data_IF_120832193339
#
_entry.id   IF_120832193339
#
_cell.length_a   1.000
_cell.length_b   1.000
_cell.length_c   1.000
_cell.angle_alpha   90.00
_cell.angle_beta   90.00
_cell.angle_gamma   90.00
#
_symmetry.space_group_name_H-M   'P 1'
#
loop_
_entity.id
_entity.type
_entity.pdbx_description
1 polymer ?
#
# COMPACT_ATOMS: atom_id res chain seq x y z
N UNK A 1 7.94 -66.02 -28.62
CA UNK A 1 7.87 -66.51 -26.79
C UNK A 1 7.34 -65.59 -26.24
N UNK A 2 6.07 -65.46 -25.49
CA UNK A 2 6.26 -64.53 -24.40
C UNK A 2 6.17 -64.97 -22.70
N UNK A 3 7.18 -64.19 -22.26
CA UNK A 3 7.22 -64.65 -20.65
C UNK A 3 6.66 -64.18 -19.87
N UNK A 4 5.47 -64.41 -18.94
CA UNK A 4 4.83 -64.26 -18.21
C UNK A 4 5.65 -63.46 -16.72
N UNK A 5 5.23 -62.87 -16.28
CA UNK A 5 6.28 -62.14 -15.10
C UNK A 5 5.38 -63.22 -13.75
N UNK A 6 5.48 -63.71 -12.75
CA UNK A 6 5.13 -64.34 -11.71
C UNK A 6 4.22 -63.14 -10.95
N UNK A 7 3.29 -63.53 -10.62
CA UNK A 7 2.06 -62.63 -9.72
C UNK A 7 2.54 -62.36 -8.62
N UNK A 8 2.54 -61.64 -7.56
CA UNK A 8 2.89 -60.91 -6.55
C UNK A 8 2.10 -61.32 -5.58
N UNK A 9 2.14 -62.22 -4.88
CA UNK A 9 0.71 -63.04 -3.84
C UNK A 9 0.52 -61.85 -2.72
N UNK A 10 -0.12 -60.82 -3.01
CA UNK A 10 -0.76 -60.47 -1.87
C UNK A 10 -0.89 -61.23 -0.56
N UNK A 11 -0.38 -60.89 0.68
CA UNK A 11 -0.25 -61.55 1.83
C UNK A 11 -1.86 -61.32 2.15
N UNK A 12 -2.60 -62.53 2.82
CA UNK A 12 -3.92 -62.04 3.68
C UNK A 12 -3.71 -61.17 4.89
N UNK A 13 -4.70 -60.83 5.75
CA UNK A 13 -4.76 -60.20 6.96
C UNK A 13 -4.16 -61.15 8.29
N UNK A 14 -4.76 -62.61 8.58
CA UNK A 14 -3.89 -63.46 9.12
C UNK A 14 -2.45 -63.78 8.69
N UNK A 15 -2.02 -64.01 7.12
CA UNK A 15 -0.58 -64.12 7.11
C UNK A 15 -0.11 -62.74 7.53
N UNK A 16 -0.57 -61.34 7.18
CA UNK A 16 0.07 -60.23 7.79
C UNK A 16 0.71 -60.48 9.53
N UNK A 17 -1.11 -60.48 10.16
CA UNK A 17 -0.78 -60.67 11.58
C UNK A 17 0.11 -61.65 12.13
N UNK A 18 -0.01 -62.73 11.61
CA UNK A 18 1.35 -64.20 12.24
C UNK A 18 2.50 -63.53 11.68
N UNK A 19 2.78 -62.80 10.50
CA UNK A 19 4.39 -62.29 10.23
C UNK A 19 4.47 -61.39 11.01
N UNK A 20 3.56 -60.45 11.63
CA UNK A 20 4.30 -59.53 12.49
C UNK A 20 4.35 -60.20 14.20
N UNK A 21 3.62 -61.61 14.59
CA UNK A 21 4.00 -61.97 16.06
C UNK A 21 4.72 -62.50 15.60
N UNK A 22 5.47 -63.16 14.65
CA UNK A 22 6.91 -63.82 14.71
C UNK A 22 7.89 -63.03 14.52
N UNK A 23 7.71 -61.79 13.82
CA UNK A 23 9.09 -60.88 13.76
C UNK A 23 9.02 -60.13 15.43
N UNK A 24 7.83 -59.74 15.98
CA UNK A 24 8.09 -59.75 17.12
C UNK A 24 8.76 -60.35 18.14
N UNK A 25 8.98 -61.83 17.66
CA UNK A 25 9.94 -62.74 18.75
C UNK A 25 11.11 -62.52 18.68
N UNK A 26 11.68 -61.74 17.49
CA UNK A 26 13.17 -61.73 16.83
C UNK A 26 13.56 -60.50 17.71
N UNK A 27 15.04 -60.66 18.19
CA UNK A 27 14.97 -59.58 19.35
C UNK A 27 16.25 -58.16 17.97
N UNK A 28 16.16 -58.68 16.93
CA UNK A 28 16.57 -57.88 15.94
C UNK A 28 15.00 -56.97 15.14
N UNK A 29 14.10 -57.79 15.30
CA UNK A 29 13.31 -57.02 14.78
C UNK A 29 12.23 -56.22 15.80
N UNK A 30 12.77 -56.85 16.86
CA UNK A 30 12.10 -55.65 18.13
C UNK A 30 13.27 -54.40 18.02
N UNK A 31 14.06 -54.92 18.50
CA UNK A 31 15.03 -53.25 18.28
C UNK A 31 14.85 -52.43 17.05
N UNK A 32 14.40 -52.73 15.81
CA UNK A 32 14.17 -52.13 14.55
C UNK A 32 12.91 -51.84 14.54
N UNK A 33 11.97 -52.19 14.92
CA UNK A 33 10.66 -51.59 15.20
C UNK A 33 10.17 -50.78 16.40
N UNK A 34 11.54 -50.86 17.46
CA UNK A 34 11.42 -49.73 18.10
C UNK A 34 11.80 -48.61 17.98
N UNK A 35 13.08 -48.52 17.03
CA UNK A 35 13.78 -47.61 16.54
C UNK A 35 12.77 -46.85 15.56
N UNK A 36 11.83 -47.56 14.20
CA UNK A 36 10.86 -47.03 13.74
C UNK A 36 9.99 -45.90 14.47
N UNK A 37 9.10 -46.47 15.39
CA UNK A 37 8.22 -46.06 16.34
C UNK A 37 8.98 -45.30 17.51
N UNK A 38 10.35 -45.00 17.90
CA UNK A 38 10.55 -44.12 18.36
C UNK A 38 10.76 -42.96 17.39
N UNK A 39 11.56 -42.89 16.26
CA UNK A 39 11.63 -42.12 15.29
C UNK A 39 10.20 -41.45 14.68
N UNK A 40 9.40 -42.07 14.66
CA UNK A 40 7.66 -40.96 14.42
C UNK A 40 7.15 -41.07 15.36
N UNK A 41 7.35 -41.09 16.68
CA UNK A 41 6.91 -40.85 17.84
C UNK A 41 7.52 -39.25 18.10
N UNK A 42 8.94 -39.04 18.01
CA UNK A 42 9.69 -37.91 18.30
C UNK A 42 9.10 -36.92 16.28
N UNK A 43 9.27 -37.71 15.91
CA UNK A 43 8.71 -36.42 14.40
C UNK A 43 7.46 -35.76 15.02
N UNK A 44 6.53 -36.78 15.29
CA UNK A 44 4.81 -36.30 15.87
C UNK A 44 5.21 -35.65 17.32
N UNK A 45 5.97 -35.45 17.60
CA UNK A 45 6.40 -34.83 18.76
C UNK A 45 6.93 -33.55 18.63
N UNK A 46 7.99 -33.56 17.70
CA UNK A 46 8.19 -32.29 16.89
C UNK A 46 7.25 -30.87 16.09
N UNK A 47 6.28 -31.88 15.33
CA UNK A 47 5.16 -31.16 14.42
C UNK A 47 4.31 -31.00 15.60
N UNK A 48 4.21 -31.87 16.81
CA UNK A 48 3.08 -30.90 17.83
C UNK A 48 3.66 -29.71 18.45
N UNK A 49 5.18 -29.79 18.75
CA UNK A 49 5.77 -28.84 19.39
C UNK A 49 5.77 -27.78 18.03
N UNK A 50 5.90 -27.42 17.05
CA UNK A 50 5.95 -26.98 16.16
C UNK A 50 4.84 -25.93 16.35
N UNK A 51 3.92 -26.68 16.44
CA UNK A 51 2.62 -26.33 16.42
C UNK A 51 1.72 -25.79 17.78
N UNK A 52 2.54 -25.64 18.70
CA UNK A 52 1.77 -25.02 19.99
C UNK A 52 2.87 -23.83 20.13
N UNK A 53 4.53 -24.17 19.78
CA UNK A 53 5.01 -22.56 19.44
C UNK A 53 4.30 -21.81 18.36
N UNK A 54 4.15 -22.36 17.20
CA UNK A 54 3.26 -21.85 16.42
C UNK A 54 1.87 -20.88 16.72
N UNK A 55 0.97 -21.74 16.98
CA UNK A 55 -0.18 -21.10 18.33
C UNK A 55 0.21 -20.14 18.93
N UNK A 56 1.06 -20.73 19.54
CA UNK A 56 1.52 -19.23 21.17
C UNK A 56 1.73 -17.89 20.31
N UNK A 57 2.79 -18.29 19.31
CA UNK A 57 3.52 -16.74 19.05
C UNK A 57 2.85 -16.56 18.14
N UNK A 58 2.31 -17.16 16.73
CA UNK A 58 1.04 -16.22 15.72
C UNK A 58 -0.01 -16.39 15.69
N UNK A 59 -0.92 -16.99 16.76
CA UNK A 59 -2.02 -16.79 17.37
C UNK A 59 -2.69 -15.85 17.95
N UNK A 60 -3.97 -15.21 17.84
CA UNK A 60 -4.51 -13.99 18.75
C UNK A 60 -4.98 -14.94 19.70
N UNK A 61 -5.47 -14.51 20.70
CA UNK A 61 -6.39 -15.47 21.68
C UNK A 61 -8.14 -14.88 21.19
N UNK A 62 -8.35 -15.82 20.44
CA UNK A 62 -9.90 -15.34 20.11
C UNK A 62 -10.71 -15.49 21.57
N UNK A 63 -11.53 -14.47 21.83
CA UNK A 63 -12.50 -14.91 23.10
C UNK A 63 -14.06 -15.04 22.60
N UNK A 64 -14.66 -15.96 22.65
CA UNK A 64 -15.83 -16.11 22.29
C UNK A 64 -16.33 -15.01 22.91
N UNK A 65 -17.63 -14.62 22.83
CA UNK A 65 -18.28 -13.49 23.33
C UNK A 65 -19.78 -14.11 24.23
N UNK A 66 -19.31 -14.22 25.51
CA UNK A 66 -20.99 -14.44 26.24
C UNK A 66 -21.75 -14.03 26.70
N UNK A 67 -22.65 -13.74 25.55
CA UNK A 67 -23.88 -13.45 26.42
C UNK A 67 -24.95 -12.62 25.03
N UNK A 68 -26.17 -12.71 24.78
CA UNK A 68 -26.96 -11.73 24.07
C UNK A 68 -26.17 -10.66 23.90
N UNK A 69 -26.04 -9.83 22.88
CA UNK A 69 -25.54 -8.40 23.07
C UNK A 69 -26.17 -7.45 23.38
N UNK A 70 -26.18 -6.58 23.74
CA UNK A 70 -27.57 -5.36 24.18
C UNK A 70 -26.58 -4.57 23.18
N UNK A 71 -27.50 -4.09 22.00
CA UNK A 71 -26.63 -3.57 20.82
C UNK A 71 -26.57 -1.82 20.96
N UNK A 72 -25.68 -1.86 21.25
CA UNK A 72 -25.15 0.04 20.78
C UNK A 72 -25.17 0.35 19.65
N UNK A 73 -25.57 1.58 19.54
CA UNK A 73 -25.16 2.22 18.11
C UNK A 73 -23.53 2.05 17.61
N UNK A 74 -22.74 1.88 18.78
CA UNK A 74 -21.49 1.45 18.47
C UNK A 74 -21.21 0.31 17.98
N UNK A 75 -22.05 -0.43 18.17
CA UNK A 75 -21.98 -1.85 17.85
C UNK A 75 -22.60 -2.12 16.26
N UNK A 76 -22.93 -0.82 15.80
CA UNK A 76 -23.42 -0.84 14.27
C UNK A 76 -22.40 0.40 13.37
N UNK A 77 -21.81 1.17 13.46
CA UNK A 77 -21.29 2.32 13.61
C UNK A 77 -19.68 1.72 13.28
N UNK A 78 -19.10 1.11 14.47
CA UNK A 78 -17.68 0.78 14.14
C UNK A 78 -17.57 -0.14 12.66
N UNK A 79 -18.23 -1.44 13.11
CA UNK A 79 -18.61 -2.55 12.05
C UNK A 79 -18.45 -1.47 10.63
N UNK A 80 -19.76 -0.51 10.63
CA UNK A 80 -19.55 0.01 9.07
C UNK A 80 -18.63 1.35 8.49
N UNK A 81 -17.75 1.58 9.43
CA UNK A 81 -16.66 2.59 9.34
C UNK A 81 -15.50 1.87 8.75
N UNK A 82 -15.57 0.57 9.61
CA UNK A 82 -14.59 -0.49 9.57
C UNK A 82 -14.64 -1.03 7.79
N UNK A 83 -16.13 -1.34 7.65
CA UNK A 83 -15.76 -1.81 6.36
C UNK A 83 -15.85 -0.97 4.98
N UNK A 84 -16.15 0.40 5.27
CA UNK A 84 -15.97 1.63 4.88
C UNK A 84 -14.29 1.44 4.51
N UNK A 85 -13.92 1.47 5.39
CA UNK A 85 -12.23 2.03 5.48
C UNK A 85 -11.71 0.87 4.80
N UNK A 86 -11.77 -0.37 4.96
CA UNK A 86 -11.53 -1.64 4.56
C UNK A 86 -12.02 -1.81 2.44
N UNK A 87 -13.18 -1.19 2.15
CA UNK A 87 -12.90 -1.02 0.77
C UNK A 87 -12.17 0.10 0.16
N UNK A 88 -11.98 1.42 0.65
CA UNK A 88 -11.38 2.02 0.19
C UNK A 88 -9.95 2.19 0.41
N UNK A 89 -9.42 1.13 1.15
CA UNK A 89 -8.14 0.54 1.41
C UNK A 89 -7.63 -0.63 0.41
N UNK A 90 -8.75 -1.22 -0.15
CA UNK A 90 -8.78 -2.25 -1.70
C UNK A 90 -8.64 -1.71 -2.76
N UNK A 91 -9.47 -0.39 -2.75
CA UNK A 91 -9.22 0.35 -4.15
C UNK A 91 -8.14 1.42 -3.78
N UNK A 92 -7.25 1.48 -3.06
CA UNK A 92 -5.91 2.73 -2.98
C UNK A 92 -4.82 1.21 -3.20
N UNK A 93 -4.62 0.19 -2.73
CA UNK A 93 -4.06 -0.92 -2.97
C UNK A 93 -4.17 -1.23 -4.73
N UNK A 94 -5.14 -1.15 -4.66
CA UNK A 94 -5.56 -1.28 -6.53
C UNK A 94 -4.81 -0.02 -7.12
N UNK A 95 -4.00 1.21 -6.93
CA UNK A 95 -3.69 1.84 -7.68
C UNK A 95 -1.93 2.19 -8.16
N UNK A 96 -1.57 0.51 -7.52
CA UNK A 96 -0.35 -0.21 -7.36
C UNK A 96 -0.53 -0.76 -8.89
N UNK A 97 -1.44 -1.15 -9.11
CA UNK A 97 -1.61 -1.86 -10.81
C UNK A 97 -1.54 -0.55 -11.65
N UNK A 98 -2.37 0.44 -11.05
CA UNK A 98 -2.06 1.90 -12.11
C UNK A 98 -0.82 2.50 -11.86
N UNK A 99 0.27 2.39 -11.03
CA UNK A 99 1.26 2.97 -10.84
C UNK A 99 2.23 2.07 -11.58
N UNK A 100 2.19 0.62 -11.90
CA UNK A 100 3.10 0.11 -12.24
C UNK A 100 2.79 -0.12 -14.01
N UNK A 101 1.69 -0.43 -14.31
CA UNK A 101 0.89 0.20 -15.42
C UNK A 101 1.68 1.32 -16.35
N UNK A 102 1.73 2.48 -15.31
CA UNK A 102 1.85 3.91 -15.51
C UNK A 102 2.97 4.11 -16.48
N UNK A 103 4.17 3.42 -15.16
CA UNK A 103 4.92 2.94 -15.24
C UNK A 103 6.08 2.31 -16.35
N UNK A 104 5.20 1.44 -16.88
CA UNK A 104 5.68 0.45 -17.50
C UNK A 104 5.00 1.44 -18.80
N UNK A 105 4.39 2.01 -19.28
CA UNK A 105 3.88 2.39 -20.02
C UNK A 105 4.87 3.77 -20.54
N UNK A 106 4.99 4.65 -19.67
CA UNK A 106 6.25 5.73 -19.64
C UNK A 106 7.40 5.13 -19.79
N UNK A 107 7.63 4.22 -19.07
CA UNK A 107 9.53 4.25 -19.79
C UNK A 107 9.78 3.57 -20.97
N UNK A 108 10.43 3.32 -21.40
CA UNK A 108 11.35 2.28 -22.23
C UNK A 108 10.92 1.03 -22.54
N UNK A 109 11.01 0.11 -23.33
CA UNK A 109 10.50 -1.11 -23.44
C UNK A 109 11.59 -1.96 -23.00
N UNK A 110 12.93 -1.58 -22.35
CA UNK A 110 13.71 -2.34 -22.01
C UNK A 110 14.23 -2.42 -20.54
N UNK A 111 13.27 -1.22 -20.27
CA UNK A 111 12.62 -1.46 -18.28
C UNK A 111 12.11 -1.46 -18.13
N UNK A 112 11.04 -1.98 -19.01
CA UNK A 112 9.95 -2.50 -17.97
C UNK A 112 9.81 -3.53 -17.39
N UNK A 113 10.44 -4.89 -17.22
CA UNK A 113 11.00 -5.86 -16.47
C UNK A 113 11.17 -5.25 -15.19
N UNK A 114 12.03 -4.16 -15.15
CA UNK A 114 12.94 -4.05 -13.95
C UNK A 114 11.99 -2.94 -13.28
N UNK A 115 10.93 -2.41 -13.92
CA UNK A 115 9.45 -1.27 -13.23
C UNK A 115 8.63 -2.36 -13.01
N UNK A 116 8.29 -3.57 -13.55
CA UNK A 116 7.82 -4.38 -12.49
C UNK A 116 7.92 -4.94 -11.65
N UNK A 117 9.16 -5.86 -11.88
CA UNK A 117 10.03 -6.43 -10.42
C UNK A 117 10.22 -5.47 -9.04
N UNK A 118 10.39 -3.85 -9.18
CA UNK A 118 10.63 -2.88 -8.71
C UNK A 118 9.37 -2.44 -7.77
N UNK A 119 7.76 -1.87 -8.90
CA UNK A 119 6.75 -2.16 -7.92
C UNK A 119 6.22 -3.03 -7.12
N UNK A 120 6.44 -4.55 -7.31
CA UNK A 120 6.28 -5.78 -6.80
C UNK A 120 7.07 -5.53 -5.57
N UNK A 121 8.37 -5.59 -5.52
CA UNK A 121 9.42 -6.13 -4.62
C UNK A 121 8.84 -4.74 -3.37
N UNK A 122 9.03 -3.36 -4.02
CA UNK A 122 8.70 -2.29 -3.01
C UNK A 122 7.02 -2.13 -2.42
N UNK A 123 6.13 -2.53 -2.89
CA UNK A 123 4.90 -3.37 -2.24
C UNK A 123 5.30 -4.31 -0.55
N UNK A 124 5.86 -5.35 -1.56
CA UNK A 124 5.96 -6.10 -0.28
C UNK A 124 7.26 -5.68 0.99
N UNK A 125 8.51 -4.88 0.52
CA UNK A 125 9.16 -4.40 1.20
C UNK A 125 8.07 -3.39 2.29
N UNK A 126 7.69 -2.28 1.40
CA UNK A 126 6.65 -1.37 2.14
C UNK A 126 5.52 -1.96 3.20
N UNK A 127 5.03 -2.43 3.17
CA UNK A 127 4.34 -3.92 3.95
C UNK A 127 4.91 -4.45 5.22
N UNK A 128 6.32 -5.00 4.99
CA UNK A 128 7.14 -5.27 6.20
C UNK A 128 7.47 -3.98 6.61
N UNK A 129 7.51 -3.43 6.65
CA UNK A 129 8.60 -1.87 6.99
C UNK A 129 7.14 -1.19 7.71
N UNK A 130 6.24 -0.92 7.31
CA UNK A 130 4.93 -0.22 7.39
C UNK A 130 4.43 -1.01 8.59
N UNK A 131 3.91 -2.10 8.76
CA UNK A 131 3.92 -3.19 10.03
C UNK A 131 4.88 -2.99 10.93
N UNK A 132 6.23 -3.32 10.72
CA UNK A 132 7.47 -3.31 11.57
C UNK A 132 7.77 -1.74 12.72
N UNK A 133 7.63 -0.96 11.85
CA UNK A 133 8.22 0.77 12.41
C UNK A 133 7.45 1.90 11.93
N UNK A 134 7.06 1.53 10.59
CA UNK A 134 6.30 2.68 10.08
C UNK A 134 4.82 3.04 10.44
N UNK A 135 3.96 2.51 10.76
CA UNK A 135 2.58 2.94 11.42
C UNK A 135 3.11 3.46 13.48
N UNK A 136 4.03 2.51 13.62
CA UNK A 136 4.25 3.10 14.78
C UNK A 136 5.06 4.42 14.64
N UNK A 137 6.17 5.10 14.16
CA UNK A 137 6.55 6.30 13.78
C UNK A 137 4.98 7.03 13.58
N UNK A 138 4.24 6.92 12.75
CA UNK A 138 3.41 7.47 11.75
C UNK A 138 2.03 7.76 12.82
N UNK A 139 1.35 6.79 13.08
CA UNK A 139 0.33 7.04 14.23
C UNK A 139 0.02 6.88 15.50
N UNK A 140 1.52 6.23 15.68
CA UNK A 140 1.15 6.22 17.73
C UNK A 140 1.84 7.63 18.58
N UNK A 141 0.95 7.77 19.57
CA UNK A 141 1.54 8.93 20.30
C UNK A 141 2.93 8.91 20.61
N UNK A 142 3.48 9.98 20.69
CA UNK A 142 5.21 10.66 21.22
C UNK A 142 5.49 11.98 21.54
N UNK A 143 6.27 12.57 20.42
CA UNK A 143 6.53 13.85 20.42
C UNK A 143 5.76 14.61 19.51
N UNK A 144 5.97 15.95 18.81
CA UNK A 144 5.85 16.53 18.33
C UNK A 144 6.13 15.86 16.89
N UNK A 145 7.28 15.36 16.89
CA UNK A 145 8.42 15.07 15.60
C UNK A 145 7.88 13.79 14.88
N UNK A 146 7.58 12.76 16.04
CA UNK A 146 8.01 11.07 15.68
C UNK A 146 6.83 10.19 16.92
N UNK A 147 6.33 9.42 16.81
CA UNK A 147 5.60 7.98 17.21
C UNK A 147 6.49 7.26 18.21
N UNK A 148 6.04 7.28 19.46
CA UNK A 148 6.75 5.53 20.16
C UNK A 148 5.99 4.43 20.40
N UNK A 149 5.17 4.42 19.73
CA UNK A 149 4.51 2.95 20.59
C UNK A 149 3.89 2.08 18.90
N UNK A 150 3.25 0.88 19.63
CA UNK A 150 2.92 0.13 18.27
C UNK A 150 4.08 -0.46 17.26
N UNK A 151 5.22 -0.48 17.35
CA UNK A 151 6.47 -1.79 16.63
C UNK A 151 5.79 -2.66 17.02
N UNK A 152 6.04 -3.34 15.38
CA UNK A 152 5.18 -4.55 15.33
C UNK A 152 4.00 -4.61 15.75
N UNK A 153 3.10 -3.59 15.30
CA UNK A 153 1.67 -3.40 15.73
C UNK A 153 1.48 -3.90 17.30
N UNK A 154 2.48 -4.07 17.91
CA UNK A 154 1.78 -4.54 19.70
C UNK A 154 1.89 -3.78 20.41
N UNK A 155 0.79 -4.05 21.30
CA UNK A 155 -0.14 -3.32 22.18
C UNK A 155 -1.22 -1.95 21.46
N UNK A 156 -1.63 -2.42 20.06
CA UNK A 156 -2.33 -1.90 19.51
C UNK A 156 -3.59 -1.86 20.10
N UNK A 157 -4.90 -0.83 20.86
CA UNK A 157 -5.93 -1.00 21.05
C UNK A 157 -6.81 -1.92 19.88
N UNK A 158 -8.26 -2.15 19.67
CA UNK A 158 -8.96 -2.40 19.44
C UNK A 158 -9.10 -1.70 17.77
N UNK A 159 -9.37 -0.67 18.25
CA UNK A 159 -9.77 0.44 17.44
C UNK A 159 -8.95 1.69 17.86
N UNK A 160 -8.54 2.20 16.31
CA UNK A 160 -7.50 3.86 16.03
C UNK A 160 -8.08 4.86 16.68
N UNK A 161 -7.64 5.33 17.53
CA UNK A 161 -7.95 6.71 18.41
C UNK A 161 -9.80 6.73 18.47
N UNK A 162 -10.77 8.25 18.73
CA UNK A 162 -11.61 8.29 18.45
C UNK A 162 -12.49 7.71 17.49
N UNK A 163 -11.68 7.12 15.98
CA UNK A 163 -12.52 6.66 15.13
C UNK A 163 -13.56 5.79 14.77
N UNK A 164 -13.47 4.58 15.68
CA UNK A 164 -13.94 3.76 15.82
C UNK A 164 -14.03 2.48 15.10
N UNK A 165 -12.87 2.83 13.85
CA UNK A 165 -12.78 2.03 12.97
C UNK A 165 -11.61 0.89 13.79
N UNK A 166 -11.54 -0.53 13.14
CA UNK A 166 -11.32 -1.40 13.61
C UNK A 166 -9.45 -1.04 13.35
N UNK A 167 -8.44 -0.91 14.21
CA UNK A 167 -6.83 -0.31 14.45
C UNK A 167 -6.29 -1.53 12.71
N UNK A 168 -6.53 -2.57 12.39
CA UNK A 168 -5.53 -3.51 11.78
C UNK A 168 -6.51 -2.46 10.47
N UNK A 169 -7.41 -2.67 9.96
CA UNK A 169 -7.89 -1.61 9.51
C UNK A 169 -7.72 -0.31 8.74
N UNK A 170 -7.52 0.56 9.66
CA UNK A 170 -6.50 1.67 9.75
C UNK A 170 -4.71 1.46 9.32
N UNK A 171 -4.70 0.27 9.92
CA UNK A 171 -3.15 -0.38 9.81
C UNK A 171 -3.38 -0.65 7.84
N UNK A 172 -4.17 -1.20 6.94
CA UNK A 172 -4.42 -1.66 5.52
C UNK A 172 -4.41 -0.79 5.01
N UNK A 173 -4.97 0.12 5.48
CA UNK A 173 -5.42 1.91 4.71
C UNK A 173 -4.45 2.51 4.38
N UNK A 174 -3.87 2.72 5.82
CA UNK A 174 -2.07 3.74 5.70
C UNK A 174 -1.35 3.44 4.87
N UNK A 175 -0.86 1.65 4.78
CA UNK A 175 0.26 0.74 4.42
C UNK A 175 -0.03 1.13 2.90
N UNK A 176 -1.19 1.36 2.16
CA UNK A 176 -1.60 1.33 1.02
C UNK A 176 -1.39 3.24 0.33
N UNK A 177 -1.32 4.00 1.26
CA UNK A 177 -1.33 5.38 1.24
C UNK A 177 0.67 5.55 0.96
N UNK A 178 1.42 4.89 2.67
CA UNK A 178 2.66 4.69 2.41
C UNK A 178 3.23 4.16 1.08
N UNK A 179 2.38 2.97 0.82
CA UNK A 179 2.87 2.62 -0.65
C UNK A 179 3.09 3.18 -1.98
N UNK A 180 1.49 3.97 -1.91
CA UNK A 180 1.41 5.20 -3.26
C UNK A 180 2.85 6.29 -3.02
N UNK A 181 3.42 6.56 -1.79
CA UNK A 181 4.53 7.55 -1.48
C UNK A 181 5.57 6.62 -2.09
N UNK A 182 5.65 5.73 -1.98
CA UNK A 182 6.98 4.93 -2.01
C UNK A 182 7.15 4.56 -3.67
N UNK A 183 6.13 4.55 -4.50
CA UNK A 183 5.85 4.35 -5.67
C UNK A 183 6.37 5.57 -6.73
N UNK A 184 5.39 6.30 -6.11
CA UNK A 184 6.10 7.58 -6.52
C UNK A 184 7.64 8.39 -7.16
N UNK A 185 7.96 7.29 -5.67
CA UNK A 185 9.58 7.71 -6.33
C UNK A 185 10.40 7.23 -7.16
N UNK A 186 9.52 5.69 -7.30
CA UNK A 186 10.27 4.75 -8.40
C UNK A 186 10.62 5.62 -10.09
N UNK A 187 9.08 5.66 -10.03
CA UNK A 187 9.11 6.08 -11.36
C UNK A 187 9.82 6.93 -12.40
N UNK A 188 10.41 8.19 -11.24
CA UNK A 188 11.18 9.69 -11.52
C UNK A 188 12.48 8.42 -11.84
N UNK A 189 13.35 7.92 -10.76
CA UNK A 189 14.22 7.31 -10.99
C UNK A 189 14.74 5.98 -11.60
N UNK A 190 13.63 5.74 -12.63
CA UNK A 190 13.31 4.62 -13.65
C UNK A 190 14.38 4.59 -15.09
N UNK A 191 15.36 3.35 -15.25
CA UNK A 191 16.31 3.09 -15.93
C UNK A 191 17.55 3.97 -15.70
N UNK A 192 17.84 3.87 -14.44
CA UNK A 192 19.49 4.87 -14.09
C UNK A 192 19.67 4.41 -12.75
N UNK A 193 18.56 3.74 -11.96
CA UNK A 193 18.91 2.95 -10.81
C UNK A 193 19.04 1.79 -10.76
N UNK A 194 20.12 0.96 -9.70
CA UNK A 194 20.34 -0.30 -10.06
C UNK A 194 18.96 -0.91 -8.60
N UNK A 195 18.57 -2.03 -8.99
CA UNK A 195 17.68 -2.66 -7.91
C UNK A 195 17.75 -2.54 -6.44
N UNK A 196 19.34 -2.87 -6.00
CA UNK A 196 19.80 -2.21 -4.50
C UNK A 196 19.42 -0.96 -4.31
N UNK A 197 19.63 -0.27 -4.79
CA UNK A 197 19.39 1.62 -4.96
C UNK A 197 17.85 1.29 -4.44
N UNK A 198 17.00 0.98 -5.14
CA UNK A 198 15.56 0.54 -5.05
C UNK A 198 15.30 0.57 -3.72
N UNK A 199 15.94 -1.15 -3.38
CA UNK A 199 15.68 -1.48 -2.17
C UNK A 199 16.18 -0.60 -0.96
N UNK A 200 16.81 0.04 -0.92
CA UNK A 200 17.57 1.26 -0.28
C UNK A 200 16.68 2.25 -0.12
N UNK A 201 16.37 3.27 -1.04
CA UNK A 201 15.18 3.72 -0.98
C UNK A 201 14.06 3.81 -0.14
N UNK A 202 13.23 2.65 -1.09
CA UNK A 202 12.32 2.04 -0.15
C UNK A 202 12.47 1.86 1.38
N UNK A 203 13.42 0.94 1.55
CA UNK A 203 13.57 1.05 2.94
C UNK A 203 13.48 2.56 3.95
N UNK A 204 14.44 3.45 2.86
CA UNK A 204 14.22 4.79 3.91
C UNK A 204 13.06 5.85 4.08
N UNK A 205 12.62 5.64 2.68
CA UNK A 205 11.15 6.12 2.54
C UNK A 205 10.24 5.74 3.52
N UNK A 206 9.50 4.51 2.99
CA UNK A 206 8.23 3.68 3.87
C UNK A 206 8.96 3.38 5.07
N UNK A 207 10.43 3.44 5.98
CA UNK A 207 10.35 3.21 7.33
C UNK A 207 11.02 4.05 7.83
N UNK A 208 10.97 5.62 7.22
CA UNK A 208 11.72 6.71 8.41
C UNK A 208 11.06 8.04 7.44
N UNK A 209 11.47 8.54 6.36
CA UNK A 209 10.78 9.78 5.31
C UNK A 209 9.49 10.13 5.83
N UNK A 210 8.49 8.98 5.32
CA UNK A 210 6.77 8.98 4.75
C UNK A 210 6.71 8.92 6.22
N UNK A 211 6.86 8.25 7.17
CA UNK A 211 5.83 8.00 7.95
C UNK A 211 6.25 9.42 9.65
N UNK A 212 7.64 9.74 9.55
CA UNK A 212 7.98 10.52 10.23
C UNK A 212 7.13 12.10 9.79
N UNK A 213 7.68 12.08 8.40
CA UNK A 213 6.72 13.50 8.33
C UNK A 213 5.10 13.48 7.96
N UNK A 214 4.65 12.05 7.85
CA UNK A 214 3.53 11.96 8.02
C UNK A 214 3.10 12.26 9.57
N UNK A 215 4.06 11.77 10.04
CA UNK A 215 3.57 12.06 11.65
C UNK A 215 3.71 13.68 12.41
N UNK A 216 4.05 14.35 11.58
CA UNK A 216 4.15 15.95 11.31
C UNK A 216 2.78 16.65 11.25
N UNK A 217 2.20 16.10 10.25
CA UNK A 217 0.97 16.58 9.77
C UNK A 217 -0.49 15.52 10.38
N UNK A 218 -0.67 14.61 9.97
CA UNK A 218 -1.44 13.53 10.82
C UNK A 218 -1.54 12.48 12.25
N UNK A 219 -0.27 12.96 12.54
CA UNK A 219 0.23 12.03 13.67
C UNK A 219 -0.90 12.63 14.77
N UNK A 220 -1.15 12.24 15.90
CA UNK A 220 -1.81 12.26 17.08
C UNK A 220 -0.97 13.71 17.62
N UNK A 221 0.01 13.67 18.10
CA UNK A 221 0.96 14.85 18.52
C UNK A 221 1.80 15.62 17.61
N UNK A 222 1.58 15.10 15.98
CA UNK A 222 2.06 16.02 15.35
C UNK A 222 2.21 17.37 14.99
N UNK A 223 3.79 17.80 15.19
CA UNK A 223 3.67 19.51 15.10
C UNK A 223 3.00 20.27 14.57
N UNK A 224 2.73 20.24 12.97
CA UNK A 224 2.18 20.53 12.41
C UNK A 224 0.49 20.15 12.32
N UNK A 225 0.17 19.15 12.73
CA UNK A 225 -1.37 19.13 13.01
C UNK A 225 -1.96 19.94 14.48
N UNK A 226 -0.61 20.35 15.09
CA UNK A 226 -1.16 21.16 16.07
C UNK A 226 -0.73 22.58 16.09
N UNK A 227 0.04 23.28 15.47
CA UNK A 227 0.65 24.20 15.01
C UNK A 227 -0.38 25.05 15.47
N UNK A 228 -1.35 25.59 15.23
CA UNK A 228 -2.51 26.59 15.20
C UNK A 228 -3.38 26.40 16.87
N UNK A 229 -2.82 25.67 17.46
CA UNK A 229 -3.63 25.28 18.99
C UNK A 229 -2.84 25.81 19.91
N UNK A 230 -3.58 25.59 21.25
CA UNK A 230 -2.87 26.30 22.66
C UNK A 230 -1.47 26.18 22.62
N UNK A 231 -0.56 26.91 22.92
CA UNK A 231 1.21 26.25 23.51
C UNK A 231 1.91 26.02 22.37
N UNK A 232 1.25 25.78 20.95
CA UNK A 232 1.84 25.68 20.23
C UNK A 232 2.67 26.62 19.06
N UNK A 233 3.42 26.81 18.30
CA UNK A 233 4.10 27.66 17.78
C UNK A 233 3.73 28.67 16.87
N UNK A 234 2.54 28.31 15.91
CA UNK A 234 1.77 29.04 15.65
C UNK A 234 0.07 29.60 16.02
N UNK A 235 -0.02 29.45 17.09
CA UNK A 235 -1.28 29.74 17.64
C UNK A 235 -2.29 30.32 17.19
N UNK A 236 -1.72 31.87 17.21
CA UNK A 236 -2.11 33.10 16.27
C UNK A 236 -2.94 32.40 14.89
N UNK A 237 -2.56 31.87 14.32
CA UNK A 237 -3.11 31.48 13.32
C UNK A 237 -4.53 30.50 13.93
N UNK A 238 -4.59 29.65 14.76
CA UNK A 238 -5.79 29.35 15.33
C UNK A 238 -6.58 27.89 14.36
N UNK A 239 -5.62 27.73 13.87
CA UNK A 239 -5.71 26.11 12.94
C UNK A 239 -4.46 25.50 12.89
N UNK A 240 -4.82 24.16 12.77
CA UNK A 240 -3.51 23.29 12.15
C UNK A 240 -3.65 23.28 10.73
N UNK A 241 -2.69 22.27 10.41
CA UNK A 241 -1.91 22.01 9.26
C UNK A 241 -3.22 21.00 8.95
N UNK A 242 -3.63 21.92 7.06
CA UNK A 242 -4.70 20.60 6.64
C UNK A 242 -4.68 20.07 5.83
N UNK A 243 -4.03 18.60 5.90
CA UNK A 243 -4.58 17.71 4.13
C UNK A 243 -5.00 16.84 4.54
N UNK A 244 -6.66 16.72 3.63
CA UNK A 244 -7.27 15.81 3.97
C UNK A 244 -7.11 13.87 3.87
N UNK A 245 -6.80 13.92 2.40
CA UNK A 245 -6.35 13.07 2.13
C UNK A 245 -4.25 12.93 1.29
N UNK A 246 -3.75 13.65 1.14
CA UNK A 246 -2.53 13.57 1.68
C UNK A 246 -1.64 14.15 0.10
N UNK A 247 -2.61 15.83 -0.39
CA UNK A 247 -1.62 16.35 -1.53
C UNK A 247 -0.42 16.94 -0.75
N UNK A 248 0.05 16.52 0.20
CA UNK A 248 1.10 16.63 0.54
C UNK A 248 1.63 15.37 1.46
N UNK A 249 1.22 14.70 2.06
CA UNK A 249 1.54 13.74 2.96
C UNK A 249 2.18 12.22 1.75
N UNK A 250 1.32 12.22 0.62
CA UNK A 250 1.86 11.18 -0.14
C UNK A 250 2.71 12.08 -1.34
N UNK A 251 1.91 12.82 -1.95
CA UNK A 251 2.27 13.36 -3.34
C UNK A 251 3.73 14.30 -3.43
N UNK A 252 3.30 15.12 -2.39
CA UNK A 252 4.52 16.02 -2.05
C UNK A 252 5.73 15.54 -1.62
N UNK A 253 5.74 14.97 -0.80
CA UNK A 253 6.51 14.08 0.14
C UNK A 253 6.93 13.15 -1.07
N UNK A 254 6.40 12.46 -1.75
CA UNK A 254 6.99 11.37 -2.65
C UNK A 254 7.65 12.08 -3.89
N UNK A 255 7.00 13.39 -4.53
CA UNK A 255 7.65 14.24 -5.57
C UNK A 255 8.63 15.06 -5.22
N UNK A 256 9.20 15.66 -3.87
CA UNK A 256 9.94 15.95 -3.59
C UNK A 256 11.52 14.62 -3.31
N UNK A 257 10.94 13.55 -2.91
CA UNK A 257 12.07 12.70 -2.82
C UNK A 257 12.35 12.07 -4.42
N UNK A 258 11.43 12.13 -4.70
CA UNK A 258 11.34 11.62 -6.94
C UNK A 258 12.89 12.36 -7.29
N UNK A 259 12.43 14.08 -6.83
CA UNK A 259 13.40 14.88 -7.30
C UNK A 259 14.47 14.86 -6.89
N UNK A 260 15.00 14.94 -5.36
CA UNK A 260 16.17 14.61 -4.73
C UNK A 260 17.12 13.33 -5.58
N UNK A 261 15.89 12.33 -5.73
CA UNK A 261 16.87 10.95 -6.37
C UNK A 261 17.01 11.31 -8.33
N UNK A 262 16.33 12.04 -8.61
CA UNK A 262 16.70 12.31 -9.87
C UNK A 262 17.55 13.50 -9.90
N UNK A 263 18.03 14.17 -9.41
CA UNK A 263 19.20 15.15 -9.25
C UNK A 263 20.35 14.70 -8.68
N UNK A 264 20.30 13.65 -7.94
CA UNK A 264 21.58 12.75 -7.78
C UNK A 264 21.85 11.31 -8.38
N UNK A 265 21.18 10.86 -9.45
CA UNK A 265 20.96 10.14 -10.06
C UNK A 265 21.68 11.01 -11.43
N UNK A 266 21.16 11.70 -12.12
CA UNK A 266 21.13 12.86 -13.36
C UNK A 266 19.85 12.20 -14.32
N UNK A 267 20.49 12.82 -15.25
CA UNK A 267 19.49 12.22 -16.63
C UNK A 267 20.18 10.94 -17.14
N UNK A 268 18.92 10.09 -17.81
CA UNK A 268 19.02 9.10 -18.95
C UNK A 268 19.78 9.07 -19.77
N UNK A 269 20.97 7.86 -19.72
CA UNK A 269 21.52 7.51 -20.54
C UNK A 269 21.27 8.01 -22.16
N UNK A 270 21.50 8.51 -23.00
CA UNK A 270 20.99 9.22 -24.37
C UNK A 270 19.78 10.14 -23.97
N UNK A 271 19.76 10.54 -23.27
CA UNK A 271 18.69 11.96 -23.24
C UNK A 271 19.41 13.00 -23.57
N UNK A 272 18.29 13.32 -24.64
CA UNK A 272 18.53 14.95 -25.31
C UNK A 272 17.41 16.06 -24.91
N UNK A 273 18.28 16.85 -24.25
CA UNK A 273 17.39 17.65 -23.89
C UNK A 273 17.04 18.94 -24.99
N UNK A 274 16.21 19.48 -24.76
CA UNK A 274 15.64 20.57 -25.57
C UNK A 274 16.77 21.85 -26.32
N UNK A 275 17.76 22.29 -25.30
CA UNK A 275 18.97 23.02 -25.64
C UNK A 275 19.67 22.52 -26.58
N UNK A 276 20.19 20.88 -26.71
CA UNK A 276 20.36 19.97 -27.69
C UNK A 276 19.64 19.48 -29.17
N UNK A 277 18.23 20.32 -29.01
CA UNK A 277 17.10 19.39 -30.19
C UNK A 277 16.73 18.38 -30.19
N UNK A 278 16.37 18.04 -27.97
CA UNK A 278 15.63 16.55 -28.16
C UNK A 278 14.52 17.33 -27.52
N UNK A 279 14.04 16.31 -26.73
CA UNK A 279 11.79 16.40 -26.66
C UNK A 279 11.84 16.17 -25.36
N UNK A 280 11.11 15.85 -24.83
CA UNK A 280 10.49 14.70 -23.77
C UNK A 280 10.77 13.06 -24.23
N UNK A 281 11.35 12.19 -23.44
CA UNK A 281 11.19 10.89 -23.68
C UNK A 281 9.69 10.56 -24.22
N UNK A 282 9.70 9.78 -25.43
CA UNK A 282 8.48 9.30 -25.67
C UNK A 282 7.63 8.28 -24.83
N UNK A 283 6.61 7.86 -24.36
CA UNK A 283 6.38 5.65 -23.94
C UNK A 283 6.14 5.28 -25.30
N UNK A 284 6.75 4.10 -24.44
CA UNK A 284 7.07 3.02 -25.22
C UNK A 284 5.30 2.42 -25.21
N UNK A 285 4.71 2.55 -24.64
CA UNK A 285 3.25 1.98 -25.02
C UNK A 285 2.50 2.75 -23.96
N UNK A 286 1.53 3.39 -24.70
CA UNK A 286 0.86 4.86 -24.20
C UNK A 286 -0.75 4.05 -23.89
N UNK A 287 -1.08 2.69 -24.40
CA UNK A 287 -2.49 2.04 -23.86
C UNK A 287 -2.02 1.73 -22.49
N UNK A 288 -1.06 1.19 -22.07
CA UNK A 288 -0.70 0.73 -20.76
C UNK A 288 -0.60 1.74 -19.83
N UNK A 289 0.24 3.19 -20.64
CA UNK A 289 0.41 4.10 -19.54
C UNK A 289 -1.22 4.68 -19.14
N UNK A 290 -1.90 4.84 -20.57
CA UNK A 290 -3.51 5.59 -19.91
C UNK A 290 -4.10 4.65 -19.68
N UNK A 291 -4.54 3.14 -19.40
CA UNK A 291 -4.89 2.49 -18.87
C UNK A 291 -4.37 2.67 -17.31
N UNK A 292 -3.46 2.65 -17.19
CA UNK A 292 -2.73 2.74 -15.76
C UNK A 292 -3.12 3.74 -15.15
N UNK A 293 -3.01 5.21 -15.75
CA UNK A 293 -3.43 6.59 -14.99
C UNK A 293 -5.26 6.30 -14.61
N UNK A 294 -6.12 5.28 -15.51
CA UNK A 294 -7.50 5.30 -15.38
C UNK A 294 -7.53 4.44 -13.97
N UNK A 295 -6.39 3.67 -13.98
CA UNK A 295 -6.88 2.73 -13.10
C UNK A 295 -6.47 3.66 -11.84
N UNK A 296 -5.38 4.17 -11.62
CA UNK A 296 -5.24 5.10 -10.50
C UNK A 296 -6.20 6.19 -10.26
N UNK A 297 -6.71 6.57 -11.43
CA UNK A 297 -8.58 7.29 -11.18
C UNK A 297 -9.34 6.56 -10.29
N UNK A 298 -9.57 5.48 -10.31
CA UNK A 298 -10.87 4.62 -9.88
C UNK A 298 -10.06 4.17 -8.35
N UNK A 299 -8.69 3.46 -8.63
CA UNK A 299 -8.36 4.14 -6.53
C UNK A 299 -8.51 5.08 -5.83
N UNK A 300 -8.49 6.35 -6.59
CA UNK A 300 -8.56 7.61 -5.95
C UNK A 300 -9.79 7.37 -5.32
N UNK A 301 -10.93 6.72 -5.72
CA UNK A 301 -12.21 6.65 -5.24
C UNK A 301 -12.18 5.97 -3.75
N UNK A 302 -11.37 5.13 -3.40
CA UNK A 302 -11.00 4.82 -2.22
C UNK A 302 -10.03 6.03 -1.33
N UNK A 303 -8.77 6.73 -2.10
CA UNK A 303 -7.76 7.44 -1.67
C UNK A 303 -8.76 8.75 -1.36
N UNK A 304 -9.33 9.76 -1.77
CA UNK A 304 -9.71 10.77 -1.03
C UNK A 304 -11.39 10.57 -0.12
N UNK A 305 -12.78 9.59 -1.21
CA UNK A 305 -13.68 9.33 0.49
C UNK A 305 -13.24 9.07 1.05
N UNK A 306 -12.17 7.32 0.65
CA UNK A 306 -11.87 6.56 2.06
C UNK A 306 -10.93 7.40 3.48
N UNK A 307 -10.67 8.66 3.52
CA UNK A 307 -10.16 9.21 4.10
C UNK A 307 -11.10 9.99 5.16
N UNK A 308 -12.20 10.14 4.93
CA UNK A 308 -13.25 10.29 6.16
C UNK A 308 -13.37 9.63 6.88
N UNK A 309 -12.38 8.16 7.18
CA UNK A 309 -12.45 7.01 7.58
C UNK A 309 -14.28 6.79 8.36
N UNK A 310 -15.18 7.33 7.76
CA UNK A 310 -16.58 6.62 8.37
C UNK A 310 -17.30 6.78 7.37
N UNK A 311 -18.11 5.59 6.74
CA UNK A 311 -19.87 5.61 6.11
C UNK A 311 -20.58 6.84 6.99
N UNK A 312 -20.62 7.21 7.77
CA UNK A 312 -21.79 7.86 8.61
C UNK A 312 -21.93 9.38 7.68
N UNK A 313 -20.66 10.19 7.55
CA UNK A 313 -20.77 11.16 6.69
C UNK A 313 -21.02 11.54 5.42
N UNK A 314 -22.13 11.30 5.72
CA UNK A 314 -23.54 10.66 4.36
C UNK A 314 -23.32 12.36 3.25
N UNK A 315 -22.88 13.72 3.91
CA UNK A 315 -22.48 14.44 2.78
C UNK A 315 -21.02 14.64 2.86
N UNK A 316 -19.91 14.46 3.52
CA UNK A 316 -18.82 14.68 3.26
C UNK A 316 -18.26 13.76 2.36
N UNK A 317 -18.62 12.08 2.50
CA UNK A 317 -18.16 10.82 1.22
C UNK A 317 -18.75 11.87 0.21
N UNK A 318 -19.85 11.86 -0.19
CA UNK A 318 -20.43 12.31 -1.39
C UNK A 318 -19.25 13.50 -1.99
N UNK A 319 -19.43 14.53 -1.58
CA UNK A 319 -18.95 15.84 -2.02
C UNK A 319 -17.49 15.29 -2.29
N UNK A 320 -16.65 15.04 -1.39
CA UNK A 320 -15.18 14.39 -1.67
C UNK A 320 -14.85 13.77 -2.97
N UNK A 321 -16.03 12.44 -3.30
CA UNK A 321 -16.22 11.27 -4.34
C UNK A 321 -16.57 12.83 -5.95
N UNK A 322 -17.67 13.16 -5.56
CA UNK A 322 -17.56 14.29 -6.64
C UNK A 322 -16.57 15.29 -7.05
N UNK A 323 -16.34 16.23 -5.91
CA UNK A 323 -14.66 16.73 -6.11
C UNK A 323 -13.85 16.52 -6.96
N UNK A 324 -13.33 15.05 -6.21
CA UNK A 324 -12.39 14.37 -6.73
C UNK A 324 -12.73 13.63 -8.48
N UNK A 325 -14.02 13.89 -9.34
CA UNK A 325 -13.72 12.94 -10.25
C UNK A 325 -13.69 14.60 -10.93
N UNK A 326 -14.13 15.70 -10.30
CA UNK A 326 -15.00 17.20 -11.31
C UNK A 326 -13.35 17.76 -11.81
N UNK A 327 -12.05 17.57 -10.53
CA UNK A 327 -11.42 18.02 -10.30
C UNK A 327 -10.03 17.38 -11.71
N UNK A 328 -10.51 16.20 -11.47
CA UNK A 328 -9.71 14.86 -12.73
C UNK A 328 -9.71 15.78 -13.91
N UNK A 329 -11.38 15.68 -14.10
CA UNK A 329 -11.93 16.16 -15.54
C UNK A 329 -11.69 17.31 -16.06
N UNK A 330 -11.78 18.22 -15.10
CA UNK A 330 -11.27 20.00 -15.19
C UNK A 330 -9.86 20.09 -15.96
N UNK A 331 -8.94 19.13 -14.97
CA UNK A 331 -7.51 18.76 -15.30
C UNK A 331 -7.43 18.13 -16.71
N UNK A 332 -7.87 16.98 -16.51
CA UNK A 332 -7.81 16.52 -17.95
C UNK A 332 -8.16 17.23 -19.13
N UNK A 333 -9.23 17.96 -19.26
CA UNK A 333 -9.72 18.73 -20.34
C UNK A 333 -8.41 20.08 -20.51
N UNK A 334 -8.40 20.80 -19.50
CA UNK A 334 -7.34 21.98 -19.41
C UNK A 334 -6.16 21.34 -19.66
N UNK A 335 -5.24 20.47 -19.45
CA UNK A 335 -4.28 19.95 -19.80
C UNK A 335 -3.78 19.42 -21.12
N UNK A 336 -4.89 18.79 -21.90
CA UNK A 336 -5.03 18.54 -23.34
C UNK A 336 -5.53 19.78 -24.11
N UNK A 337 -5.79 20.62 -23.77
CA UNK A 337 -6.26 21.99 -24.45
C UNK A 337 -4.94 23.10 -24.71
N UNK A 338 -4.45 23.02 -23.43
CA UNK A 338 -3.39 23.69 -23.26
C UNK A 338 -1.94 23.02 -23.91
N UNK A 339 -1.88 21.64 -24.27
CA UNK A 339 -1.39 20.88 -24.71
C UNK A 339 -1.34 20.76 -26.35
N UNK A 340 -2.65 20.53 -26.80
CA UNK A 340 -2.93 21.27 -28.05
C UNK A 340 -2.40 22.65 -28.80
N UNK A 341 -2.32 23.79 -28.03
CA UNK A 341 -1.79 25.16 -28.54
C UNK A 341 0.03 24.74 -28.57
N UNK A 342 0.61 24.28 -27.51
CA UNK A 342 1.74 23.63 -27.97
C UNK A 342 2.33 22.98 -29.01
N UNK A 343 1.51 21.53 -29.01
CA UNK A 343 1.86 20.42 -30.14
C UNK A 343 1.31 20.64 -31.33
N UNK A 344 -0.08 21.36 -31.35
CA UNK A 344 -1.00 21.28 -32.84
C UNK A 344 -1.46 19.59 -33.21
N UNK A 345 -1.45 19.08 -31.38
CA UNK A 345 -1.72 17.57 -31.62
C UNK A 345 -2.58 17.13 -30.10
N UNK A 346 -3.25 16.40 -30.23
CA UNK A 346 -4.56 15.96 -29.34
C UNK A 346 -3.54 14.91 -28.95
N UNK A 347 -2.94 15.02 -27.54
CA UNK A 347 -2.12 14.14 -26.81
C UNK A 347 -2.27 13.26 -25.45
N UNK A 348 -2.29 12.08 -25.73
CA UNK A 348 -2.93 11.53 -24.89
C UNK A 348 -1.93 11.52 -23.24
N UNK A 349 -0.88 11.50 -23.22
CA UNK A 349 -0.43 11.85 -21.91
C UNK A 349 -0.11 12.83 -21.60
N UNK A 350 -0.30 14.16 -22.29
CA UNK A 350 -0.50 15.49 -21.57
C UNK A 350 -1.98 15.11 -21.28
N UNK A 351 -3.24 14.44 -21.63
CA UNK A 351 -4.61 14.30 -20.62
C UNK A 351 -4.25 13.46 -19.59
N UNK A 352 -3.70 12.38 -19.97
CA UNK A 352 -3.20 11.25 -18.58
C UNK A 352 -2.57 12.12 -17.62
N UNK A 353 -1.55 12.43 -17.23
CA UNK A 353 -0.82 13.10 -16.42
C UNK A 353 -1.53 14.65 -15.96
N UNK A 354 -2.17 15.44 -16.86
CA UNK A 354 -3.62 16.48 -16.37
C UNK A 354 -4.17 15.75 -15.41
N UNK A 355 -4.99 14.77 -15.95
CA UNK A 355 -6.39 14.57 -14.89
C UNK A 355 -5.72 13.94 -13.50
N UNK A 356 -4.59 13.03 -13.79
CA UNK A 356 -3.46 12.67 -12.27
C UNK A 356 -3.43 13.98 -11.61
N UNK A 357 -2.71 15.07 -12.19
CA UNK A 357 -2.69 16.29 -11.61
C UNK A 357 -3.23 16.93 -10.95
N UNK A 358 -4.84 16.74 -11.61
CA UNK A 358 -6.23 17.29 -10.68
C UNK A 358 -6.48 16.75 -9.30
N UNK A 359 -6.19 15.12 -10.19
CA UNK A 359 -6.45 14.31 -8.34
C UNK A 359 -5.45 14.66 -7.39
N UNK A 360 -4.07 14.56 -7.72
CA UNK A 360 -3.51 15.35 -6.89
C UNK A 360 -3.56 16.30 -6.08
N UNK A 361 -4.12 17.49 -6.53
CA UNK A 361 -4.49 18.93 -6.82
C UNK A 361 -5.43 19.06 -5.75
N UNK A 362 -6.63 18.28 -5.69
CA UNK A 362 -8.08 17.91 -5.31
C UNK A 362 -7.51 17.52 -3.93
N UNK A 363 -6.72 16.33 -3.27
CA UNK A 363 -6.46 15.24 -2.67
C UNK A 363 -6.37 16.10 -1.24
N UNK A 364 -6.12 17.35 -0.74
CA UNK A 364 -5.77 17.89 -0.06
C UNK A 364 -7.20 18.76 0.49
N UNK A 365 -7.94 19.43 -0.41
CA UNK A 365 -8.92 20.33 -0.14
C UNK A 365 -10.51 20.04 -0.71
N UNK A 366 -10.22 18.48 -1.31
CA UNK A 366 -11.45 17.78 -1.18
C UNK A 366 -12.71 18.05 -0.27
N UNK A 367 -12.64 17.61 0.97
CA UNK A 367 -13.40 17.97 1.77
C UNK A 367 -14.25 19.17 1.80
N UNK A 368 -13.17 19.98 1.85
CA UNK A 368 -13.72 21.47 2.62
C UNK A 368 -13.74 22.43 1.28
N UNK A 369 -13.76 22.24 0.12
CA UNK A 369 -14.10 22.79 -0.92
C UNK A 369 -15.28 22.55 -2.01
N UNK A 370 -16.03 23.76 -2.33
CA UNK A 370 -16.98 23.02 -3.21
C UNK A 370 -17.07 22.33 -4.68
N UNK A 371 -18.40 21.54 -5.36
CA UNK A 371 -17.81 21.34 -6.85
C UNK A 371 -17.49 22.16 -7.72
N UNK A 372 -17.60 23.41 -7.44
CA UNK A 372 -17.30 24.98 -8.38
C UNK A 372 -15.89 24.80 -7.55
N UNK A 373 -15.24 24.85 -6.79
CA UNK A 373 -14.03 25.02 -5.73
C UNK A 373 -13.11 23.96 -6.80
N UNK A 374 -13.40 22.52 -6.79
CA UNK A 374 -12.11 21.17 -7.48
C UNK A 374 -12.28 21.65 -8.68
N UNK A 375 -12.88 21.92 -9.39
CA UNK A 375 -13.17 22.20 -11.15
C UNK A 375 -11.73 23.51 -11.46
N UNK A 376 -12.24 24.63 -10.33
CA UNK A 376 -10.88 25.76 -10.64
C UNK A 376 -10.13 24.88 -10.16
N UNK A 377 -9.52 24.30 -9.15
CA UNK A 377 -8.08 23.45 -8.54
C UNK A 377 -7.77 23.12 -9.83
N UNK A 378 -8.22 22.03 -10.13
CA UNK A 378 -8.10 20.85 -10.97
C UNK A 378 -7.83 21.63 -12.70
N UNK A 379 -8.44 22.65 -13.42
CA UNK A 379 -8.00 23.30 -13.95
C UNK A 379 -6.87 24.23 -13.95
N UNK A 380 -6.51 24.58 -12.35
CA UNK A 380 -5.31 25.27 -12.34
C UNK A 380 -4.30 24.11 -12.53
N UNK A 381 -3.86 22.94 -11.78
CA UNK A 381 -3.55 21.89 -11.64
C UNK A 381 -2.92 21.19 -13.18
N UNK A 382 -4.32 21.20 -13.89
CA UNK A 382 -4.06 20.72 -15.53
C UNK A 382 -3.12 21.17 -16.54
N UNK A 383 -3.24 23.00 -16.38
CA UNK A 383 -2.21 23.60 -16.94
C UNK A 383 -0.70 23.51 -16.62
N UNK A 384 -0.49 23.79 -15.02
CA UNK A 384 0.62 23.66 -14.64
C UNK A 384 1.83 22.69 -14.83
N UNK A 385 0.80 21.27 -14.67
CA UNK A 385 1.16 19.92 -15.02
C UNK A 385 2.69 19.96 -16.28
N UNK A 386 1.41 20.77 -17.56
CA UNK A 386 2.31 20.76 -18.66
C UNK A 386 3.32 22.16 -18.74
N UNK A 387 3.34 22.93 -18.20
CA UNK A 387 4.03 24.21 -18.69
C UNK A 387 5.20 23.87 -18.28
#
# INVERSE_FOLDING_TARGET
MSATKPRERHLSLSEKYSRLCTRLRDPEWRRYGGTLLSGKLLGVGVVLLFMLVVSGVFFTSVHAQSGPPEVKAADIVNPVNTMWTLVAAFLVFGMQVGFTMLEAGFCRSRETVNVLAECVVDTCLCGILFYAIGFAFMFSHGNGFIGHHWFFLQGAPATYESTGVAFLAVWIFQFAFADTCSTITSGAMIGRTGFVGDLLYSVCVTGFIYPIIGHWAWGPDGWLALMGSDGHFFQSLGIGFHDFAGSTVVHTIGGFIALAGAIVLGPRLGRKFKRDGGGPMLPHDLTIAVTGGLILWFGWYGFNPGSTLSAMDLVGIGRVAANTTLAACSAGLTSILYGYFKMKTWDASYTTNGFLAGLVAITCPCYWVSPTGSVLLGGIAGVLVIV
#
